data_IF_749308044142
#
_entry.id   IF_749308044142
#
_cell.length_a   1.000
_cell.length_b   1.000
_cell.length_c   1.000
_cell.angle_alpha   90.00
_cell.angle_beta   90.00
_cell.angle_gamma   90.00
#
_symmetry.space_group_name_H-M   'P 1'
#
loop_
_entity.id
_entity.type
_entity.pdbx_description
1 polymer ?
#
# COMPACT_ATOMS: atom_id res chain seq x y z
N UNK A 1 -60.73 22.84 27.22
CA UNK A 1 -59.52 21.51 27.86
C UNK A 1 -59.25 21.18 26.03
N UNK A 2 -59.83 21.37 24.76
CA UNK A 2 -59.56 20.71 23.47
C UNK A 2 -58.86 21.34 22.56
N UNK A 3 -58.43 22.59 23.35
CA UNK A 3 -57.14 23.61 22.37
C UNK A 3 -56.05 22.97 21.88
N UNK A 4 -55.67 22.49 23.69
CA UNK A 4 -53.97 21.74 23.94
C UNK A 4 -53.87 20.59 23.66
N UNK A 5 -54.93 19.39 23.33
CA UNK A 5 -54.59 18.00 22.40
C UNK A 5 -54.46 18.26 20.78
N UNK A 6 -55.29 19.66 20.26
CA UNK A 6 -54.82 19.84 18.88
C UNK A 6 -53.35 20.36 18.33
N UNK A 7 -52.55 20.89 19.06
CA UNK A 7 -51.77 21.38 19.37
C UNK A 7 -50.34 20.60 19.64
N UNK A 8 -50.86 19.04 20.25
CA UNK A 8 -49.88 18.01 20.50
C UNK A 8 -49.95 16.60 19.48
N UNK A 9 -51.24 16.58 18.88
CA UNK A 9 -51.47 16.07 17.69
C UNK A 9 -50.71 16.61 16.32
N UNK A 10 -51.12 17.87 15.82
CA UNK A 10 -49.90 18.14 14.68
C UNK A 10 -48.84 18.62 15.17
N UNK A 11 -48.24 18.03 16.35
CA UNK A 11 -46.35 17.96 16.61
C UNK A 11 -46.17 16.18 16.35
N UNK A 12 -47.48 15.56 16.45
CA UNK A 12 -46.76 14.53 16.46
C UNK A 12 -46.81 13.93 14.76
N UNK A 13 -47.54 14.44 13.52
CA UNK A 13 -47.98 14.25 12.50
C UNK A 13 -46.50 14.97 11.50
N UNK A 14 -46.24 16.37 12.27
CA UNK A 14 -44.69 16.77 11.34
C UNK A 14 -43.81 16.18 11.78
N UNK A 15 -43.28 15.68 12.85
CA UNK A 15 -42.13 14.78 12.70
C UNK A 15 -41.95 13.36 11.98
N UNK A 16 -43.10 12.78 11.18
CA UNK A 16 -42.78 11.61 10.89
C UNK A 16 -42.79 11.70 9.35
N UNK A 17 -43.07 13.30 8.83
CA UNK A 17 -42.83 12.83 7.52
C UNK A 17 -42.19 13.84 6.58
N UNK A 18 -40.80 14.83 7.48
CA UNK A 18 -40.16 15.51 6.93
C UNK A 18 -38.60 14.63 7.53
N UNK A 19 -37.92 14.01 7.05
CA UNK A 19 -36.32 13.83 7.12
C UNK A 19 -35.93 14.79 6.71
N UNK A 20 -35.21 15.52 7.39
CA UNK A 20 -35.01 17.37 7.37
C UNK A 20 -33.36 16.48 6.73
N UNK A 21 -32.92 16.56 5.87
CA UNK A 21 -32.24 16.21 5.23
C UNK A 21 -31.11 17.58 5.60
N UNK A 22 -30.54 17.86 6.86
CA UNK A 22 -29.62 18.86 7.32
C UNK A 22 -28.83 18.77 6.56
N UNK A 23 -28.66 19.48 5.07
CA UNK A 23 -27.34 19.93 4.58
C UNK A 23 -26.96 20.63 5.17
N UNK A 24 -25.78 19.81 5.76
CA UNK A 24 -24.52 20.80 6.69
C UNK A 24 -23.83 21.47 4.89
N UNK A 25 -24.12 22.56 5.00
CA UNK A 25 -23.36 23.29 4.08
C UNK A 25 -21.89 23.64 5.14
N UNK A 26 -20.81 22.29 4.62
CA UNK A 26 -19.79 22.51 4.83
C UNK A 26 -19.14 23.85 4.05
N UNK A 27 -18.62 24.95 5.11
CA UNK A 27 -18.36 25.96 4.32
C UNK A 27 -16.95 25.85 4.10
N UNK A 28 -17.16 26.06 2.45
CA UNK A 28 -15.69 26.16 1.63
C UNK A 28 -14.44 26.93 2.44
N UNK A 29 -14.39 26.93 3.36
CA UNK A 29 -13.05 27.34 3.87
C UNK A 29 -11.72 26.75 4.88
N UNK A 30 -12.08 25.41 4.80
CA UNK A 30 -11.48 24.41 5.43
C UNK A 30 -10.13 23.72 3.51
N UNK A 31 -8.83 24.34 4.19
CA UNK A 31 -7.80 23.77 3.56
C UNK A 31 -7.71 22.61 2.61
N UNK A 32 -7.02 22.59 1.86
CA UNK A 32 -6.87 21.68 0.53
C UNK A 32 -6.53 19.97 0.83
N UNK A 33 -6.04 20.62 2.41
CA UNK A 33 -5.86 18.73 2.61
C UNK A 33 -6.75 17.79 2.62
N UNK A 34 -7.97 18.18 2.02
CA UNK A 34 -8.96 16.85 1.80
C UNK A 34 -8.97 16.10 0.45
N UNK A 35 -8.29 16.71 -0.31
CA UNK A 35 -8.18 15.88 -1.46
C UNK A 35 -7.29 14.68 -1.48
N UNK A 36 -6.11 14.80 -1.27
CA UNK A 36 -5.06 13.54 -0.89
C UNK A 36 -5.26 12.57 -0.17
N UNK A 37 -5.99 12.73 0.57
CA UNK A 37 -6.49 11.67 1.81
C UNK A 37 -7.50 11.11 0.77
N UNK A 38 -8.76 11.55 0.51
CA UNK A 38 -9.95 10.99 -0.50
C UNK A 38 -9.31 10.17 -1.46
N UNK A 39 -8.35 10.66 -1.89
CA UNK A 39 -7.73 9.71 -3.06
C UNK A 39 -7.46 8.67 -3.07
N UNK A 40 -6.58 9.43 -1.85
CA UNK A 40 -5.87 7.40 -0.83
C UNK A 40 -6.60 6.21 -0.63
N UNK A 41 -7.76 6.79 0.06
CA UNK A 41 -9.55 5.77 0.55
C UNK A 41 -10.03 5.65 -0.68
N UNK A 42 -9.84 5.94 -1.69
CA UNK A 42 -10.19 5.37 -3.21
C UNK A 42 -9.61 4.03 -3.68
N UNK A 43 -8.25 4.98 -4.02
CA UNK A 43 -7.43 4.03 -4.39
C UNK A 43 -7.26 2.35 -3.17
N UNK A 44 -7.13 2.54 -1.99
CA UNK A 44 -7.01 1.68 -1.13
C UNK A 44 -8.46 0.77 -1.32
N UNK A 45 -9.35 1.27 -1.89
CA UNK A 45 -10.83 0.55 -1.77
C UNK A 45 -10.89 -0.14 -3.43
N UNK A 46 -10.23 0.30 -4.03
CA UNK A 46 -10.13 -0.06 -5.65
C UNK A 46 -9.03 -1.23 -5.90
N UNK A 47 -8.19 -1.02 -4.69
CA UNK A 47 -6.97 -2.25 -4.70
C UNK A 47 -7.18 -3.21 -3.64
N UNK A 48 -7.85 -4.17 -3.57
CA UNK A 48 -8.56 -4.99 -2.23
C UNK A 48 -7.32 -6.34 -2.38
N UNK A 49 -6.04 -6.30 -3.29
CA UNK A 49 -4.89 -7.62 -3.74
C UNK A 49 -4.17 -6.79 -4.40
N UNK A 50 -2.75 -6.98 -4.18
CA UNK A 50 -1.64 -6.79 -5.38
C UNK A 50 -2.11 -6.53 -6.78
N UNK A 51 -2.81 -7.27 -7.56
CA UNK A 51 -3.60 -7.53 -8.51
C UNK A 51 -3.84 -6.42 -8.89
N UNK A 52 -4.87 -5.92 -7.75
CA UNK A 52 -5.78 -4.60 -8.36
C UNK A 52 -4.96 -3.66 -8.02
N UNK A 53 -3.77 -3.41 -7.25
CA UNK A 53 -3.17 -2.25 -6.74
C UNK A 53 -2.50 -2.16 -8.24
N UNK A 54 -1.79 -2.68 -8.58
CA UNK A 54 -0.93 -2.80 -9.80
C UNK A 54 -2.36 -2.05 -10.84
N UNK A 55 -2.68 -2.97 -11.05
CA UNK A 55 -3.90 -2.01 -12.14
C UNK A 55 -4.77 -0.92 -12.05
N UNK A 56 -4.89 -0.40 -10.93
CA UNK A 56 -5.02 1.25 -10.08
C UNK A 56 -3.72 1.62 -10.56
N UNK A 57 -2.33 0.91 -10.17
CA UNK A 57 -1.64 2.32 -10.54
C UNK A 57 -1.08 2.50 -12.06
N UNK A 58 -1.65 1.22 -13.00
CA UNK A 58 -1.44 1.57 -14.66
C UNK A 58 -2.59 2.40 -14.60
N UNK A 59 -3.57 2.53 -14.15
CA UNK A 59 -4.90 3.37 -14.60
C UNK A 59 -4.23 4.42 -14.53
N UNK A 60 -3.43 5.44 -13.35
CA UNK A 60 -3.04 6.50 -12.90
C UNK A 60 -2.15 6.71 -14.01
N UNK A 61 -1.25 5.89 -14.31
CA UNK A 61 0.02 6.03 -15.20
C UNK A 61 -0.80 6.28 -16.49
N UNK A 62 -1.14 5.87 -17.34
CA UNK A 62 -2.00 6.08 -18.40
C UNK A 62 -2.97 7.28 -18.31
N UNK A 63 -3.53 7.71 -17.58
CA UNK A 63 -4.14 8.98 -17.79
C UNK A 63 -3.17 9.99 -17.23
N UNK A 64 -2.03 9.61 -17.12
CA UNK A 64 -1.04 10.86 -17.78
C UNK A 64 -0.17 10.49 -18.22
N UNK A 65 -0.17 10.00 -18.95
CA UNK A 65 0.14 9.20 -20.65
C UNK A 65 1.42 8.35 -20.64
N UNK A 66 1.76 7.57 -19.56
CA UNK A 66 2.66 6.60 -19.66
C UNK A 66 2.20 5.55 -20.62
N UNK A 67 3.39 5.02 -21.41
CA UNK A 67 3.64 4.00 -22.24
C UNK A 67 3.64 2.82 -21.37
N UNK A 68 2.63 1.40 -21.94
CA UNK A 68 3.01 0.31 -21.02
C UNK A 68 3.92 -0.54 -21.90
N UNK A 69 5.04 -1.15 -21.62
CA UNK A 69 5.79 -2.31 -22.15
C UNK A 69 6.01 -3.33 -21.90
N UNK A 70 6.01 -4.31 -22.67
CA UNK A 70 6.27 -5.87 -22.38
C UNK A 70 8.07 -6.02 -22.40
N UNK A 71 7.83 -6.91 -21.32
CA UNK A 71 9.57 -7.50 -21.07
C UNK A 71 9.82 -8.32 -22.25
N UNK A 72 9.25 -9.13 -23.27
CA UNK A 72 9.85 -9.66 -24.10
C UNK A 72 9.63 -8.87 -25.14
N UNK A 73 9.44 -8.06 -25.34
CA UNK A 73 9.90 -6.99 -26.74
C UNK A 73 10.67 -6.12 -26.39
N UNK A 74 11.19 -5.82 -27.61
CA UNK A 74 12.23 -4.58 -27.85
C UNK A 74 11.85 -3.16 -27.13
N UNK A 75 12.39 -2.41 -27.00
CA UNK A 75 12.29 -0.90 -25.84
C UNK A 75 12.71 -0.17 -26.93
N UNK A 76 12.02 0.84 -27.22
CA UNK A 76 12.43 1.90 -28.20
C UNK A 76 12.08 2.92 -27.15
N UNK A 77 13.26 3.30 -26.68
CA UNK A 77 12.70 4.20 -25.33
C UNK A 77 12.96 5.98 -25.87
N UNK A 78 12.61 6.56 -26.04
CA UNK A 78 12.34 7.98 -26.17
C UNK A 78 12.06 9.11 -24.96
N UNK A 79 13.75 9.75 -25.35
CA UNK A 79 13.73 10.97 -23.99
C UNK A 79 12.38 11.96 -23.78
N UNK A 80 11.82 12.50 -22.72
CA UNK A 80 10.75 13.45 -22.33
C UNK A 80 9.29 12.30 -22.21
N UNK A 81 9.87 11.20 -22.18
CA UNK A 81 9.07 10.14 -22.05
C UNK A 81 8.59 9.36 -21.32
N UNK A 82 7.58 9.02 -20.78
CA UNK A 82 6.88 8.05 -19.28
C UNK A 82 6.55 6.62 -20.12
N UNK A 83 7.19 5.24 -19.33
CA UNK A 83 6.92 3.91 -19.62
C UNK A 83 6.78 3.26 -18.25
N UNK A 84 6.09 2.03 -18.31
CA UNK A 84 5.39 1.51 -17.21
C UNK A 84 5.67 -0.05 -17.50
N UNK A 85 5.96 -1.13 -16.80
CA UNK A 85 5.81 -2.03 -16.99
C UNK A 85 5.33 -3.18 -15.75
N UNK A 86 4.84 -4.31 -15.94
CA UNK A 86 4.21 -4.99 -14.95
C UNK A 86 4.85 -6.13 -14.92
N UNK A 87 5.03 -7.08 -13.90
CA UNK A 87 5.47 -8.78 -13.81
C UNK A 87 4.44 -9.47 -13.07
N UNK A 88 4.32 -10.37 -13.12
CA UNK A 88 3.18 -11.54 -12.89
C UNK A 88 1.48 -10.53 -12.19
N UNK A 89 1.33 -9.45 -13.12
CA UNK A 89 0.23 -8.47 -12.82
C UNK A 89 0.35 -7.76 -11.60
N UNK A 90 1.14 -8.14 -10.89
CA UNK A 90 1.46 -8.11 -9.57
C UNK A 90 2.52 -7.05 -8.64
N UNK A 91 3.41 -6.67 -9.63
CA UNK A 91 4.22 -5.85 -9.49
C UNK A 91 4.42 -4.74 -10.31
N UNK A 92 5.19 -3.95 -10.06
CA UNK A 92 4.65 -2.70 -11.26
C UNK A 92 6.41 -1.97 -10.95
N UNK A 93 6.87 -1.30 -12.14
CA UNK A 93 7.73 -0.34 -12.27
C UNK A 93 7.39 0.24 -13.16
N UNK A 94 7.42 2.31 -12.93
CA UNK A 94 7.20 3.11 -13.58
C UNK A 94 8.80 3.92 -14.04
N UNK A 95 8.98 4.83 -15.17
CA UNK A 95 9.91 5.38 -15.24
C UNK A 95 9.91 6.32 -15.91
N UNK A 96 10.11 7.51 -15.96
CA UNK A 96 10.26 8.39 -17.15
C UNK A 96 11.82 9.41 -17.46
N UNK A 97 12.01 9.41 -18.77
CA UNK A 97 13.56 9.35 -19.07
C UNK A 97 13.23 11.38 -19.34
N UNK A 98 14.80 11.45 -18.66
CA UNK A 98 14.27 13.23 -18.76
C UNK A 98 14.81 13.36 -20.37
N UNK A 99 14.47 14.47 -20.78
CA UNK A 99 14.85 15.44 -21.83
C UNK A 99 16.86 15.42 -22.21
N UNK A 100 17.26 15.45 -21.42
CA UNK A 100 18.56 15.36 -21.29
C UNK A 100 19.23 13.68 -21.39
N UNK A 101 20.60 13.64 -21.79
CA UNK A 101 20.80 12.03 -21.67
C UNK A 101 21.15 12.04 -19.82
N UNK A 102 20.01 10.93 -19.08
CA UNK A 102 20.33 10.72 -18.04
C UNK A 102 21.71 10.15 -17.16
N UNK A 103 22.00 10.33 -16.00
CA UNK A 103 23.23 10.33 -15.58
C UNK A 103 23.05 9.53 -14.43
N UNK A 104 22.21 9.47 -13.82
CA UNK A 104 21.53 8.68 -12.46
C UNK A 104 20.38 8.12 -12.83
N UNK A 105 20.14 7.59 -11.50
CA UNK A 105 18.37 7.12 -11.02
C UNK A 105 18.14 7.57 -9.86
N UNK A 106 16.51 8.18 -9.78
CA UNK A 106 16.49 8.21 -8.45
C UNK A 106 15.18 7.39 -8.35
N UNK A 107 15.29 6.62 -7.25
CA UNK A 107 14.02 5.69 -6.85
C UNK A 107 13.32 5.50 -5.93
N UNK A 108 12.37 5.61 -6.41
CA UNK A 108 11.32 4.95 -4.67
C UNK A 108 10.87 3.53 -4.95
N UNK A 109 10.35 3.07 -3.84
CA UNK A 109 10.38 1.24 -3.98
C UNK A 109 9.05 1.42 -2.49
N UNK A 110 8.15 0.38 -3.09
CA UNK A 110 7.29 0.39 -2.39
C UNK A 110 6.99 -1.11 -2.38
N UNK A 111 5.54 -1.68 -1.69
CA UNK A 111 5.00 -3.38 -1.58
C UNK A 111 3.81 -2.74 -2.17
N UNK A 112 3.17 -3.96 -3.35
CA UNK A 112 1.28 -3.80 -3.35
C UNK A 112 0.93 -4.88 -2.56
N UNK A 113 1.34 -5.36 -1.92
CA UNK A 113 1.01 -7.22 -1.47
C UNK A 113 0.37 -6.05 0.54
N UNK A 114 -0.31 -7.03 0.76
CA UNK A 114 -1.23 -6.77 2.59
C UNK A 114 -0.87 -8.15 3.34
N UNK A 115 -1.24 -8.30 4.20
CA UNK A 115 -1.17 -9.75 4.99
C UNK A 115 -3.01 -9.82 5.32
N UNK A 116 -3.21 -11.19 4.47
CA UNK A 116 -4.49 -11.56 4.41
C UNK A 116 -4.71 -12.96 4.29
N UNK A 117 -5.75 -13.60 3.98
CA UNK A 117 -5.98 -15.26 3.88
C UNK A 117 -6.21 -15.29 2.48
N UNK A 118 -5.18 -16.55 1.71
CA UNK A 118 -5.06 -16.87 0.87
C UNK A 118 -6.04 -18.11 0.53
N UNK A 119 -6.88 -18.40 -0.40
CA UNK A 119 -7.63 -19.84 -0.44
C UNK A 119 -6.82 -20.95 -1.27
N UNK A 120 -6.77 -21.67 -0.63
CA UNK A 120 -6.23 -23.15 -0.69
C UNK A 120 -7.03 -23.60 -2.46
N UNK A 121 -6.00 -24.50 -3.35
CA UNK A 121 -6.72 -25.34 -4.52
C UNK A 121 -7.74 -25.54 -4.42
N UNK A 122 -8.13 -26.40 -2.83
CA UNK A 122 -9.60 -27.19 -2.73
C UNK A 122 -10.09 -26.47 -1.80
N UNK A 123 -10.88 -25.68 -2.52
CA UNK A 123 -11.67 -24.23 -1.51
C UNK A 123 -12.75 -24.82 -0.85
N UNK A 124 -12.98 -25.58 -0.86
CA UNK A 124 -14.29 -25.60 0.17
C UNK A 124 -13.63 -26.71 0.95
N UNK A 125 -14.68 -26.73 2.64
CA UNK A 125 -14.26 -26.59 3.45
C UNK A 125 -16.00 -27.73 4.88
N UNK A 126 -16.64 -28.72 4.05
CA UNK A 126 -17.64 -28.43 4.63
C UNK A 126 -17.93 -29.02 6.28
N UNK A 127 -18.58 -28.25 6.57
CA UNK A 127 -18.80 -28.47 8.04
C UNK A 127 -20.50 -29.30 8.84
N UNK A 128 -20.32 -30.13 8.94
CA UNK A 128 -21.92 -30.97 9.58
C UNK A 128 -22.52 -31.19 9.41
N UNK A 129 -22.35 -31.11 7.39
CA UNK A 129 -23.59 -31.28 6.42
C UNK A 129 -24.37 -30.18 6.30
N UNK A 130 -24.23 -28.85 7.07
CA UNK A 130 -24.83 -27.86 7.03
C UNK A 130 -24.39 -26.37 6.83
N UNK A 131 -22.99 -26.64 6.16
CA UNK A 131 -22.58 -25.12 6.36
C UNK A 131 -21.25 -25.63 5.44
N UNK A 132 -21.02 -24.67 4.28
CA UNK A 132 -19.52 -24.57 3.67
C UNK A 132 -19.37 -23.41 4.14
N UNK A 133 -17.18 -23.65 4.27
CA UNK A 133 -16.51 -22.88 4.64
C UNK A 133 -15.45 -22.95 3.41
N UNK A 134 -14.68 -21.85 3.44
CA UNK A 134 -13.56 -21.81 2.62
C UNK A 134 -12.52 -22.27 3.46
N UNK A 135 -11.55 -22.98 2.52
CA UNK A 135 -10.35 -23.86 3.27
C UNK A 135 -9.23 -22.82 2.75
N UNK A 136 -8.53 -21.69 3.91
CA UNK A 136 -7.36 -20.90 3.66
C UNK A 136 -6.75 -21.13 4.16
N UNK A 137 -5.35 -20.42 3.86
CA UNK A 137 -4.02 -20.28 4.64
C UNK A 137 -3.68 -18.89 4.90
N UNK A 138 -3.25 -18.35 6.04
CA UNK A 138 -2.36 -16.92 6.44
C UNK A 138 -1.38 -16.90 5.52
N UNK A 139 -1.70 -15.56 4.62
CA UNK A 139 -0.24 -14.56 3.56
C UNK A 139 -0.01 -13.64 4.55
N UNK A 140 1.30 -13.72 4.87
CA UNK A 140 2.09 -12.54 5.83
C UNK A 140 1.82 -13.16 7.05
N UNK A 141 1.65 -12.06 7.87
CA UNK A 141 1.80 -12.18 9.59
C UNK A 141 0.72 -11.16 10.04
N UNK A 142 -0.37 -11.67 9.71
CA UNK A 142 -1.85 -10.88 9.96
C UNK A 142 -1.97 -10.91 11.40
N UNK A 143 -2.64 -10.04 11.79
CA UNK A 143 -3.55 -10.37 13.14
C UNK A 143 -4.44 -10.73 13.31
N UNK A 144 -4.76 -12.01 13.92
CA UNK A 144 -5.77 -13.16 13.77
C UNK A 144 -7.25 -12.53 14.45
N UNK A 145 -6.96 -12.11 14.85
CA UNK A 145 -8.54 -11.61 16.18
C UNK A 145 -9.36 -10.42 15.16
N UNK A 146 -8.93 -9.78 14.55
CA UNK A 146 -9.21 -8.47 13.87
C UNK A 146 -9.80 -9.08 12.45
N UNK A 147 -9.77 -10.83 12.43
CA UNK A 147 -10.78 -10.77 11.13
C UNK A 147 -11.82 -11.64 11.47
N UNK A 148 -11.93 -11.56 12.27
CA UNK A 148 -13.31 -12.29 12.73
C UNK A 148 -14.65 -11.23 12.91
N UNK A 149 -15.53 -11.64 12.86
CA UNK A 149 -17.62 -10.83 12.90
C UNK A 149 -17.46 -9.48 12.03
N UNK A 150 -16.72 -9.61 10.75
CA UNK A 150 -16.80 -8.72 10.23
C UNK A 150 -16.83 -8.95 8.43
N UNK A 151 -17.53 -7.87 7.68
CA UNK A 151 -17.70 -8.53 6.33
C UNK A 151 -16.83 -8.66 5.43
N UNK A 152 -16.49 -9.60 5.20
CA UNK A 152 -15.06 -9.95 4.01
C UNK A 152 -15.90 -10.45 2.30
N UNK A 153 -14.81 -10.14 1.71
CA UNK A 153 -14.96 -10.84 0.64
C UNK A 153 -13.91 -11.71 0.04
N UNK A 154 -14.33 -11.95 -1.58
CA UNK A 154 -13.30 -12.39 -2.28
C UNK A 154 -12.55 -11.35 -3.20
N UNK A 155 -11.01 -11.20 -3.23
CA UNK A 155 -10.64 -10.99 -4.82
C UNK A 155 -9.50 -11.29 -5.16
N UNK A 156 -9.19 -11.63 -6.25
CA UNK A 156 -7.88 -11.98 -7.03
C UNK A 156 -7.79 -12.19 -8.25
N UNK A 157 -7.49 -12.92 -9.12
CA UNK A 157 -7.21 -13.57 -10.43
C UNK A 157 -7.61 -14.77 -10.35
N UNK A 158 -8.74 -15.03 -11.82
CA UNK A 158 -8.51 -16.30 -12.48
C UNK A 158 -8.17 -16.49 -13.75
N UNK A 159 -7.93 -17.88 -13.65
CA UNK A 159 -6.76 -18.16 -14.92
C UNK A 159 -8.08 -18.82 -16.10
N UNK A 160 -8.14 -18.91 -17.10
CA UNK A 160 -8.93 -18.89 -18.29
C UNK A 160 -7.92 -19.55 -19.10
N UNK A 161 -9.18 -20.24 -20.05
CA UNK A 161 -8.82 -21.33 -21.77
C UNK A 161 -9.93 -20.33 -22.29
N UNK A 162 -9.31 -19.79 -23.34
CA UNK A 162 -10.23 -19.15 -24.16
C UNK A 162 -9.20 -19.78 -25.91
N UNK A 163 -9.95 -21.03 -26.38
CA UNK A 163 -9.60 -21.55 -27.43
C UNK A 163 -7.67 -21.80 -27.02
N UNK A 164 -6.67 -21.68 -27.80
CA UNK A 164 -5.47 -21.66 -27.44
C UNK A 164 -4.77 -20.82 -26.71
N UNK A 165 -5.55 -19.29 -26.20
CA UNK A 165 -4.97 -18.68 -25.55
C UNK A 165 -5.45 -18.93 -23.64
N UNK A 166 -4.48 -18.58 -23.18
CA UNK A 166 -4.64 -18.57 -21.46
C UNK A 166 -4.75 -17.73 -20.82
N UNK A 167 -5.31 -16.52 -20.46
CA UNK A 167 -5.25 -15.45 -19.79
C UNK A 167 -6.26 -15.34 -18.38
N UNK A 168 -4.97 -13.95 -17.31
CA UNK A 168 -5.10 -14.21 -16.07
C UNK A 168 -6.30 -12.97 -16.59
N UNK A 169 -7.83 -12.88 -15.52
CA UNK A 169 -8.87 -12.31 -15.52
C UNK A 169 -9.15 -11.60 -13.94
N UNK A 170 -8.63 -10.68 -13.90
CA UNK A 170 -8.87 -10.14 -12.46
C UNK A 170 -10.41 -9.99 -11.62
N UNK A 171 -10.87 -10.78 -10.83
CA UNK A 171 -11.89 -10.37 -10.24
C UNK A 171 -12.29 -10.15 -8.62
N UNK A 172 -13.21 -9.08 -8.53
CA UNK A 172 -13.79 -9.01 -7.04
C UNK A 172 -15.32 -8.90 -6.89
N UNK A 173 -15.31 -9.53 -5.77
CA UNK A 173 -17.09 -10.18 -5.75
C UNK A 173 -17.99 -8.91 -5.36
N UNK A 174 -17.14 -7.74 -4.70
CA UNK A 174 -17.86 -6.32 -4.36
C UNK A 174 -18.90 -6.18 -3.38
N UNK A 175 -19.41 -7.68 -2.86
CA UNK A 175 -20.37 -7.63 -1.66
C UNK A 175 -20.19 -8.43 -0.67
N UNK A 176 -20.74 -8.08 0.58
CA UNK A 176 -20.04 -9.02 1.40
C UNK A 176 -20.94 -10.41 1.57
N UNK A 177 -19.19 -11.20 1.29
CA UNK A 177 -19.95 -12.77 1.07
C UNK A 177 -19.40 -13.86 1.89
N UNK A 178 -18.46 -13.23 2.72
CA UNK A 178 -17.72 -14.14 3.67
C UNK A 178 -18.27 -13.25 5.59
N UNK A 179 -18.10 -14.58 6.28
CA UNK A 179 -17.24 -13.87 7.47
C UNK A 179 -17.59 -15.18 8.70
N UNK A 180 -15.68 -14.79 9.28
CA UNK A 180 -15.28 -15.72 9.78
C UNK A 180 -15.67 -15.14 11.67
N UNK A 181 -16.99 -16.11 11.85
CA UNK A 181 -17.30 -15.67 13.37
C UNK A 181 -16.74 -16.35 14.38
N UNK A 182 -16.63 -15.81 15.71
CA UNK A 182 -15.70 -16.06 16.66
C UNK A 182 -17.38 -16.51 17.51
N UNK A 183 -16.73 -17.43 18.20
CA UNK A 183 -17.12 -18.78 19.43
C UNK A 183 -17.82 -17.76 20.43
N UNK A 184 -19.17 -17.77 20.68
CA UNK A 184 -19.88 -17.50 21.75
C UNK A 184 -18.82 -17.33 22.98
N UNK A 185 -19.02 -15.85 23.96
CA UNK A 185 -18.52 -16.18 24.98
C UNK A 185 -19.07 -17.08 26.31
N UNK A 186 -20.39 -17.83 26.18
CA UNK A 186 -20.53 -18.23 26.72
C UNK A 186 -19.94 -20.16 26.56
N UNK A 187 -19.38 -20.30 25.50
CA UNK A 187 -18.82 -21.53 25.21
C UNK A 187 -17.30 -21.44 25.24
N UNK A 188 -16.75 -20.07 25.25
CA UNK A 188 -15.50 -19.65 25.47
C UNK A 188 -15.16 -19.01 26.46
N UNK A 189 -15.71 -19.23 27.68
CA UNK A 189 -15.06 -17.90 28.49
C UNK A 189 -13.98 -17.26 29.00
N UNK A 190 -12.98 -18.49 28.51
CA UNK A 190 -11.44 -17.50 28.48
C UNK A 190 -10.87 -16.53 27.45
N UNK A 191 -11.49 -16.60 26.15
CA UNK A 191 -11.10 -15.50 25.01
C UNK A 191 -10.55 -14.62 25.44
N UNK A 192 -10.84 -13.64 26.48
CA UNK A 192 -10.21 -12.27 26.93
C UNK A 192 -9.04 -12.38 28.05
N UNK A 193 -8.47 -13.94 28.21
CA UNK A 193 -7.48 -14.22 29.26
C UNK A 193 -6.20 -14.79 28.33
N UNK A 194 -6.17 -14.67 27.18
CA UNK A 194 -5.07 -14.76 25.80
C UNK A 194 -5.14 -16.36 25.18
N UNK A 195 -6.17 -16.15 24.35
CA UNK A 195 -6.65 -17.11 23.48
C UNK A 195 -5.46 -17.10 22.58
N UNK A 196 -5.04 -18.57 21.74
CA UNK A 196 -4.21 -18.38 20.73
C UNK A 196 -5.32 -19.29 20.03
N UNK A 197 -5.35 -18.24 18.31
CA UNK A 197 -6.24 -18.78 17.21
C UNK A 197 -5.20 -19.79 16.47
N UNK A 198 -5.85 -20.88 16.17
CA UNK A 198 -5.67 -21.68 15.53
C UNK A 198 -6.32 -21.58 13.92
N UNK A 199 -5.49 -21.29 12.60
CA UNK A 199 -5.37 -20.69 11.39
C UNK A 199 -6.56 -21.58 10.82
N UNK A 200 -6.00 -23.22 10.73
CA UNK A 200 -6.80 -24.64 10.43
C UNK A 200 -7.98 -24.79 10.99
N UNK A 201 -8.29 -24.23 12.37
CA UNK A 201 -9.77 -24.64 12.98
C UNK A 201 -10.74 -23.09 12.86
N UNK A 202 -10.06 -22.33 13.48
CA UNK A 202 -10.73 -21.07 14.00
C UNK A 202 -10.85 -19.76 12.98
N UNK A 203 -10.13 -19.89 11.78
CA UNK A 203 -10.21 -19.10 10.91
C UNK A 203 -10.77 -19.35 9.52
N UNK A 204 -11.72 -20.01 9.52
CA UNK A 204 -12.20 -20.94 7.72
C UNK A 204 -13.24 -19.93 7.89
N UNK A 205 -13.41 -18.87 6.88
CA UNK A 205 -14.72 -18.48 6.59
C UNK A 205 -16.01 -19.01 6.17
N UNK A 206 -16.94 -18.85 6.74
CA UNK A 206 -17.92 -19.09 6.35
C UNK A 206 -18.91 -18.69 4.96
N UNK A 207 -19.25 -19.56 3.95
CA UNK A 207 -19.35 -19.20 2.79
C UNK A 207 -20.92 -19.29 2.45
N UNK A 208 -21.43 -20.71 2.91
CA UNK A 208 -22.77 -21.15 2.91
C UNK A 208 -23.65 -22.05 3.47
N UNK A 209 -24.83 -21.96 3.66
CA UNK A 209 -25.75 -23.16 3.70
C UNK A 209 -25.73 -24.19 3.08
N UNK A 210 -25.22 -24.09 1.71
CA UNK A 210 -25.67 -24.99 0.44
C UNK A 210 -24.20 -25.85 0.74
N UNK A 211 -24.03 -27.19 1.13
CA UNK A 211 -22.83 -27.78 1.37
C UNK A 211 -22.62 -28.37 -0.28
N UNK A 212 -23.17 -28.29 -1.29
CA UNK A 212 -23.31 -28.72 -2.52
C UNK A 212 -22.99 -27.69 -3.56
N UNK A 213 -22.79 -26.38 -2.61
CA UNK A 213 -21.96 -25.33 -3.57
C UNK A 213 -21.00 -25.65 -4.78
N UNK A 214 -21.40 -25.69 -5.85
CA UNK A 214 -19.85 -25.88 -6.97
C UNK A 214 -18.99 -24.57 -6.92
N UNK A 215 -17.72 -24.35 -6.19
CA UNK A 215 -17.06 -23.30 -6.10
C UNK A 215 -16.64 -22.76 -7.36
N UNK A 216 -16.36 -23.60 -8.55
CA UNK A 216 -15.43 -23.50 -9.63
C UNK A 216 -16.73 -22.78 -10.69
N UNK A 217 -18.22 -23.38 -10.72
CA UNK A 217 -18.96 -22.74 -11.26
C UNK A 217 -19.46 -21.16 -10.51
N UNK A 218 -19.34 -21.04 -9.62
CA UNK A 218 -19.66 -20.22 -8.95
C UNK A 218 -18.42 -18.74 -9.18
N UNK A 219 -17.43 -19.33 -9.19
CA UNK A 219 -16.01 -18.49 -9.81
C UNK A 219 -16.17 -18.23 -11.42
N UNK A 220 -16.63 -19.00 -12.22
CA UNK A 220 -16.35 -18.86 -13.55
C UNK A 220 -17.44 -18.00 -13.76
N UNK A 221 -19.03 -18.04 -13.08
CA UNK A 221 -20.29 -16.88 -13.61
C UNK A 221 -19.33 -15.52 -12.97
N UNK A 222 -18.51 -15.11 -12.20
CA UNK A 222 -18.29 -14.19 -11.89
C UNK A 222 -17.31 -13.49 -12.44
N UNK A 223 -16.53 -14.70 -13.36
CA UNK A 223 -15.34 -14.44 -14.50
C UNK A 223 -15.83 -14.04 -15.44
N UNK A 224 -17.02 -14.55 -15.72
CA UNK A 224 -17.77 -14.59 -17.46
C UNK A 224 -17.46 -15.08 -18.40
N UNK A 225 -16.91 -16.29 -18.06
CA UNK A 225 -16.46 -17.16 -18.36
C UNK A 225 -17.29 -18.75 -17.97
N UNK A 226 -17.49 -20.05 -19.34
CA UNK A 226 -17.72 -21.36 -18.43
C UNK A 226 -16.47 -22.20 -17.50
N UNK A 227 -17.62 -22.75 -16.44
CA UNK A 227 -16.74 -23.77 -15.61
C UNK A 227 -15.79 -23.86 -16.23
N UNK A 228 -15.37 -24.97 -17.41
CA UNK A 228 -15.06 -25.77 -18.46
C UNK A 228 -13.77 -25.23 -18.69
N UNK A 229 -13.64 -23.52 -18.71
CA UNK A 229 -12.76 -22.83 -19.25
C UNK A 229 -11.72 -22.12 -17.75
N UNK A 230 -12.54 -22.66 -17.34
CA UNK A 230 -11.67 -22.18 -15.63
C UNK A 230 -10.46 -23.19 -15.29
N UNK A 231 -9.37 -22.52 -15.70
CA UNK A 231 -7.96 -23.49 -15.08
C UNK A 231 -7.56 -23.22 -13.57
N UNK A 232 -7.27 -22.17 -13.44
CA UNK A 232 -7.05 -21.89 -11.66
C UNK A 232 -7.28 -20.44 -11.04
N UNK A 233 -6.68 -20.46 -10.23
CA UNK A 233 -6.94 -19.08 -9.17
C UNK A 233 -6.18 -19.10 -8.66
N UNK A 234 -5.86 -17.45 -8.38
CA UNK A 234 -5.10 -16.84 -6.80
C UNK A 234 -6.00 -15.71 -6.50
N UNK A 235 -6.64 -15.98 -5.59
CA UNK A 235 -7.47 -15.18 -4.77
C UNK A 235 -7.18 -15.28 -2.91
N UNK A 236 -7.67 -13.99 -2.54
CA UNK A 236 -7.28 -13.53 -1.11
C UNK A 236 -8.87 -13.43 -0.92
N UNK A 237 -9.00 -13.69 0.07
CA UNK A 237 -10.07 -12.91 1.69
C UNK A 237 -9.97 -11.61 1.98
N UNK A 238 -10.77 -10.29 1.66
CA UNK A 238 -10.41 -9.41 2.44
C UNK A 238 -11.31 -8.61 3.04
N UNK A 239 -10.91 -7.65 3.87
CA UNK A 239 -12.14 -7.22 4.44
C UNK A 239 -12.59 -5.96 3.88
N UNK A 240 -13.93 -5.74 4.02
CA UNK A 240 -14.94 -5.07 2.96
C UNK A 240 -15.40 -3.22 4.07
N UNK A 241 -15.22 -3.77 5.33
CA UNK A 241 -15.21 -2.41 6.02
C UNK A 241 -14.87 -1.29 5.53
N UNK A 242 -15.43 -0.11 5.06
CA UNK A 242 -15.07 1.05 4.18
C UNK A 242 -14.24 2.05 5.02
N UNK A 243 -12.93 2.61 4.11
CA UNK A 243 -12.13 2.79 4.86
C UNK A 243 -13.10 4.50 5.25
N UNK A 244 -12.46 5.07 6.91
CA UNK A 244 -13.29 5.71 7.19
C UNK A 244 -12.08 7.16 8.03
N UNK A 245 -12.92 8.04 7.67
CA UNK A 245 -11.94 9.39 8.87
C UNK A 245 -12.58 9.36 9.91
N UNK A 246 -11.36 9.20 10.92
CA UNK A 246 -11.96 8.87 12.70
C UNK A 246 -11.14 10.21 13.27
N UNK A 247 -11.84 10.86 14.56
CA UNK A 247 -11.45 11.53 15.48
C UNK A 247 -12.53 13.08 15.25
N UNK A 248 -11.95 13.95 16.24
CA UNK A 248 -13.29 15.31 16.51
C UNK A 248 -12.72 15.60 15.41
N UNK A 249 -11.60 15.86 14.88
CA UNK A 249 -11.36 16.82 13.46
C UNK A 249 -10.96 16.10 12.39
N UNK A 250 -11.25 14.85 12.27
CA UNK A 250 -11.53 13.74 11.38
C UNK A 250 -9.29 13.57 10.90
N UNK A 251 -8.42 13.48 12.13
CA UNK A 251 -7.06 13.99 11.85
C UNK A 251 -6.63 12.35 12.03
N UNK A 252 -7.10 11.33 12.24
CA UNK A 252 -7.42 10.13 11.43
C UNK A 252 -7.73 9.59 10.40
N UNK A 253 -7.65 8.36 9.68
CA UNK A 253 -8.19 7.20 8.92
C UNK A 253 -8.54 6.21 9.58
N UNK A 254 -9.01 5.20 9.20
CA UNK A 254 -8.69 3.60 9.41
C UNK A 254 -9.55 2.77 8.07
N UNK A 255 -8.45 2.16 7.70
CA UNK A 255 -8.69 1.28 6.46
C UNK A 255 -8.18 -0.22 6.45
N UNK A 256 -8.66 -1.11 5.93
CA UNK A 256 -7.60 -2.18 5.57
C UNK A 256 -6.90 -1.80 4.65
N UNK A 257 -5.18 -2.74 4.54
CA UNK A 257 -3.77 -2.65 3.64
C UNK A 257 -3.33 -1.07 3.69
N UNK A 258 -3.44 -0.41 4.58
CA UNK A 258 -2.95 0.88 4.79
C UNK A 258 -1.51 0.37 4.40
N UNK A 259 -0.98 -0.60 5.58
CA UNK A 259 0.42 -1.15 4.81
C UNK A 259 0.10 -2.28 3.77
N UNK A 260 1.05 -1.94 2.60
CA UNK A 260 1.49 -0.74 2.27
C UNK A 260 1.15 -0.11 1.03
N UNK A 261 0.01 0.00 0.75
CA UNK A 261 -0.90 1.07 -0.08
C UNK A 261 -1.16 2.39 0.19
N UNK A 262 -0.89 2.61 1.17
CA UNK A 262 -0.23 4.32 1.57
C UNK A 262 1.11 5.00 0.92
N UNK A 263 2.36 3.96 1.27
CA UNK A 263 3.46 4.68 0.63
C UNK A 263 3.35 4.34 -0.98
N UNK A 264 2.86 3.18 -1.60
CA UNK A 264 2.42 2.83 -3.05
C UNK A 264 1.86 3.92 -3.46
N UNK A 265 0.91 4.39 -2.87
CA UNK A 265 0.20 6.23 -3.63
C UNK A 265 0.61 7.13 -3.55
N UNK A 266 1.03 7.53 -2.69
CA UNK A 266 2.26 8.51 -2.03
C UNK A 266 2.98 8.81 -2.85
N UNK A 267 4.23 7.70 -3.21
CA UNK A 267 5.04 7.36 -4.31
C UNK A 267 4.59 7.55 -5.66
N UNK A 268 3.78 6.90 -5.75
CA UNK A 268 3.03 7.13 -7.30
C UNK A 268 2.53 8.50 -7.80
N UNK A 269 1.87 9.28 -6.86
CA UNK A 269 1.68 10.74 -6.50
C UNK A 269 2.83 11.96 -7.13
N UNK A 270 3.74 11.46 -6.04
CA UNK A 270 5.11 12.37 -6.01
C UNK A 270 5.91 11.63 -7.15
N UNK A 271 6.10 10.82 -7.83
CA UNK A 271 6.44 10.08 -8.89
C UNK A 271 5.81 11.04 -10.39
N UNK A 272 4.40 10.93 -10.62
CA UNK A 272 4.33 11.40 -11.86
C UNK A 272 3.79 12.79 -11.31
N UNK A 273 3.58 13.81 -10.87
CA UNK A 273 3.83 15.34 -10.02
C UNK A 273 5.02 15.62 -10.32
N UNK A 274 6.44 15.04 -10.52
CA UNK A 274 7.52 15.84 -10.51
C UNK A 274 8.00 16.33 -11.61
N UNK A 275 9.01 16.96 -11.48
CA UNK A 275 9.88 17.24 -12.39
C UNK A 275 11.02 16.98 -12.51
N UNK A 276 11.97 16.62 -13.66
CA UNK A 276 13.17 16.23 -13.43
C UNK A 276 13.81 16.23 -14.76
N UNK A 277 15.18 17.03 -14.80
CA UNK A 277 15.88 17.46 -15.71
C UNK A 277 16.89 16.46 -16.39
N UNK A 278 17.60 15.85 -15.37
CA UNK A 278 18.99 15.08 -15.35
C UNK A 278 18.92 13.66 -14.94
N UNK A 279 18.00 13.32 -14.33
CA UNK A 279 17.90 11.64 -13.81
C UNK A 279 16.80 10.91 -14.06
N UNK A 280 16.70 9.81 -14.51
CA UNK A 280 15.60 8.77 -14.54
C UNK A 280 14.90 8.56 -13.10
N UNK A 281 13.65 8.83 -13.55
CA UNK A 281 13.06 8.54 -12.37
C UNK A 281 12.34 7.29 -12.12
N UNK A 282 12.64 6.73 -11.57
CA UNK A 282 11.91 5.20 -11.08
C UNK A 282 11.05 5.29 -9.90
N UNK A 283 9.77 4.77 -10.33
CA UNK A 283 8.92 3.99 -9.45
C UNK A 283 8.56 2.35 -9.07
N UNK A 284 8.66 2.06 -8.52
CA UNK A 284 8.32 0.68 -8.15
C UNK A 284 7.69 -0.05 -6.81
N UNK A 285 7.29 -0.99 -6.96
CA UNK A 285 6.16 -1.66 -6.40
C UNK A 285 6.05 -2.97 -6.72
N UNK A 286 6.62 -3.03 -5.52
CA UNK A 286 7.31 -5.20 -5.27
C UNK A 286 6.06 -5.86 -4.86
N UNK A 287 5.86 -7.17 -4.90
CA UNK A 287 4.92 -8.04 -4.10
C UNK A 287 5.61 -8.84 -3.55
N UNK A 288 5.20 -9.81 -2.50
CA UNK A 288 5.32 -10.72 -1.73
C UNK A 288 6.46 -9.95 -1.15
N UNK A 289 6.63 -8.61 -0.44
CA UNK A 289 7.18 -8.29 0.87
C UNK A 289 6.64 -9.22 1.70
N UNK A 290 5.35 -9.33 2.70
CA UNK A 290 4.65 -10.18 3.52
C UNK A 290 5.53 -11.54 3.92
N UNK A 291 5.88 -12.12 2.44
CA UNK A 291 6.31 -13.29 2.80
C UNK A 291 7.86 -13.59 2.15
N UNK A 292 8.58 -12.31 2.35
CA UNK A 292 10.26 -12.54 2.35
C UNK A 292 10.32 -11.71 0.77
N UNK A 293 10.25 -11.23 -0.07
CA UNK A 293 10.44 -11.15 -1.30
C UNK A 293 10.99 -11.88 -2.29
N UNK A 294 10.79 -12.86 -2.20
CA UNK A 294 11.70 -14.16 -2.81
C UNK A 294 11.39 -14.79 -4.37
N UNK A 295 10.06 -13.96 -4.59
CA UNK A 295 9.91 -14.63 -5.92
C UNK A 295 10.07 -13.99 -7.23
N UNK A 296 9.62 -14.12 -8.44
CA UNK A 296 9.99 -13.57 -9.44
C UNK A 296 9.66 -11.96 -9.92
N UNK A 297 8.77 -11.54 -8.85
CA UNK A 297 8.12 -10.57 -8.71
C UNK A 297 8.12 -9.33 -7.49
N UNK A 298 8.96 -10.43 -6.97
CA UNK A 298 9.31 -9.19 -5.96
C UNK A 298 10.63 -8.51 -5.30
N UNK A 299 10.94 -8.20 -4.56
CA UNK A 299 12.24 -6.85 -4.44
C UNK A 299 13.20 -7.59 -4.57
N UNK A 300 13.79 -9.03 -4.15
CA UNK A 300 14.90 -10.10 -4.16
C UNK A 300 14.84 -10.51 -5.56
N UNK A 301 13.83 -9.91 -6.56
CA UNK A 301 14.17 -10.84 -8.25
C UNK A 301 15.61 -9.66 -8.46
N UNK A 302 15.64 -9.70 -10.05
CA UNK A 302 15.94 -9.16 -10.75
C UNK A 302 15.20 -7.92 -11.73
N UNK A 303 13.90 -7.64 -11.37
CA UNK A 303 13.41 -6.81 -11.73
C UNK A 303 13.36 -5.48 -12.78
N UNK A 304 14.07 -4.99 -11.16
CA UNK A 304 14.60 -3.87 -11.57
C UNK A 304 15.70 -3.54 -11.74
N UNK A 305 16.88 -4.62 -11.92
CA UNK A 305 18.04 -4.52 -11.99
C UNK A 305 17.47 -4.58 -13.72
N UNK A 306 16.80 -5.63 -14.17
CA UNK A 306 16.37 -5.49 -15.61
C UNK A 306 15.96 -4.66 -16.37
N UNK A 307 15.43 -3.97 -15.89
CA UNK A 307 14.45 -2.35 -16.27
C UNK A 307 15.94 -1.51 -16.57
N UNK A 308 16.66 -1.36 -14.97
CA UNK A 308 17.46 -0.24 -15.30
C UNK A 308 18.62 -1.25 -16.19
N UNK A 309 19.22 -2.34 -16.98
CA UNK A 309 20.24 -2.56 -17.42
C UNK A 309 19.22 -2.22 -19.36
N UNK A 310 18.18 -2.09 -19.49
CA UNK A 310 17.56 -2.03 -20.03
C UNK A 310 17.10 -0.73 -20.86
N UNK A 311 17.12 0.34 -20.04
CA UNK A 311 17.20 1.74 -19.55
C UNK A 311 19.00 2.31 -20.03
N UNK A 312 20.06 1.48 -19.24
CA UNK A 312 21.27 1.74 -19.89
C UNK A 312 21.47 1.61 -21.18
N UNK A 313 21.07 0.37 -21.66
CA UNK A 313 21.51 -0.02 -23.06
C UNK A 313 20.77 0.95 -23.89
N UNK A 314 19.79 1.24 -24.22
CA UNK A 314 18.89 2.18 -24.60
C UNK A 314 19.77 3.72 -25.15
N UNK A 315 20.40 4.14 -23.76
CA UNK A 315 21.24 5.44 -24.28
C UNK A 315 22.17 5.26 -23.35
N UNK A 316 23.01 4.39 -23.54
CA UNK A 316 24.36 3.75 -23.97
C UNK A 316 25.25 4.16 -22.59
N UNK A 317 24.38 4.11 -21.37
CA UNK A 317 24.60 4.60 -20.12
C UNK A 317 25.72 3.40 -19.44
N UNK A 318 26.47 4.03 -18.79
CA UNK A 318 27.55 3.00 -18.09
C UNK A 318 26.52 2.86 -16.53
N UNK A 319 26.21 1.44 -16.61
CA UNK A 319 25.21 0.78 -15.76
C UNK A 319 25.80 1.37 -13.78
N UNK A 320 27.23 0.45 -14.01
CA UNK A 320 27.76 0.74 -12.99
C UNK A 320 27.85 2.59 -12.21
N UNK A 321 28.50 3.20 -12.94
CA UNK A 321 28.51 4.98 -13.12
C UNK A 321 27.30 5.14 -12.93
N UNK A 322 26.36 5.17 -13.23
CA UNK A 322 24.91 5.77 -12.82
C UNK A 322 24.68 4.96 -11.49
N UNK A 323 24.34 3.85 -11.35
CA UNK A 323 24.04 3.41 -10.19
C UNK A 323 25.00 4.02 -8.56
N UNK A 324 25.95 4.10 -8.79
CA UNK A 324 26.77 4.59 -8.29
C UNK A 324 26.74 6.48 -7.59
N UNK A 325 25.93 7.08 -8.57
CA UNK A 325 25.09 8.27 -8.46
C UNK A 325 23.94 8.55 -8.17
N UNK A 326 23.21 7.27 -8.23
CA UNK A 326 22.02 6.98 -7.91
C UNK A 326 21.15 6.83 -6.62
N UNK A 327 20.15 7.26 -6.18
CA UNK A 327 19.91 6.96 -4.48
C UNK A 327 17.98 6.37 -4.44
N UNK A 328 18.15 5.67 -3.77
CA UNK A 328 16.76 4.33 -3.48
C UNK A 328 16.03 5.45 -2.50
N UNK A 329 14.86 4.99 -2.29
CA UNK A 329 13.89 5.37 -1.01
C UNK A 329 13.44 4.07 -1.11
N UNK A 330 13.27 3.58 0.27
CA UNK A 330 12.34 2.46 0.66
C UNK A 330 11.12 3.22 1.49
N UNK A 331 10.15 3.16 0.68
CA UNK A 331 9.00 4.03 1.58
C UNK A 331 7.86 2.22 2.10
N UNK A 332 7.57 1.87 3.49
CA UNK A 332 7.14 1.46 4.42
C UNK A 332 6.75 1.73 5.04
N UNK A 333 5.20 1.64 5.71
CA UNK A 333 5.06 2.26 7.03
C UNK A 333 5.56 1.74 8.04
N UNK A 334 5.33 3.02 9.25
CA UNK A 334 6.31 2.35 10.63
C UNK A 334 5.22 2.75 11.68
N UNK A 335 6.19 2.24 12.90
CA UNK A 335 4.82 1.56 13.85
C UNK A 335 4.83 3.19 14.55
N UNK A 336 4.03 3.51 14.67
CA UNK A 336 3.70 4.86 15.43
C UNK A 336 3.83 4.66 17.03
N UNK A 337 3.87 5.37 17.87
CA UNK A 337 4.34 5.18 19.16
C UNK A 337 2.80 4.85 19.72
N UNK A 338 1.93 3.53 20.15
CA UNK A 338 0.79 3.13 20.37
C UNK A 338 0.65 3.70 22.08
N UNK A 339 -0.75 4.47 21.90
CA UNK A 339 -0.91 5.35 22.92
C UNK A 339 -1.31 4.82 24.35
N UNK A 340 -1.71 3.20 24.36
CA UNK A 340 -1.96 2.53 25.30
C UNK A 340 -0.49 1.39 25.77
N UNK A 341 0.06 1.66 25.11
CA UNK A 341 1.61 0.51 25.23
C UNK A 341 2.56 1.71 24.70
N UNK A 342 2.90 2.29 25.60
CA UNK A 342 4.08 3.63 24.84
C UNK A 342 5.31 2.77 24.86
N UNK A 343 5.33 1.81 26.14
CA UNK A 343 6.86 0.94 27.05
C UNK A 343 7.09 0.08 25.73
N UNK A 344 6.28 -0.20 24.61
CA UNK A 344 6.94 -0.78 23.24
C UNK A 344 7.74 -0.50 22.40
N UNK A 345 7.75 1.06 22.69
CA UNK A 345 8.61 2.12 21.90
C UNK A 345 9.78 2.31 22.37
N UNK A 346 10.94 2.30 21.43
CA UNK A 346 11.91 3.16 21.91
C UNK A 346 11.76 4.67 22.66
N UNK A 347 12.38 5.08 23.92
CA UNK A 347 11.94 6.19 24.81
C UNK A 347 12.02 7.57 23.85
N UNK A 348 13.12 7.68 22.81
CA UNK A 348 13.29 9.01 22.45
C UNK A 348 13.11 8.79 20.45
N UNK A 349 13.23 7.66 19.52
CA UNK A 349 13.04 7.60 18.33
C UNK A 349 11.35 6.86 17.98
N UNK A 350 10.66 7.60 18.55
CA UNK A 350 9.26 6.62 18.35
C UNK A 350 8.55 7.85 17.91
N UNK A 351 7.86 7.74 16.39
CA UNK A 351 7.04 8.38 16.16
C UNK A 351 5.78 8.40 16.31
N UNK A 352 4.81 9.32 15.62
CA UNK A 352 3.40 9.55 16.29
C UNK A 352 3.12 9.55 14.54
N UNK A 353 1.71 9.71 14.40
CA UNK A 353 0.88 10.16 13.44
C UNK A 353 0.61 11.47 13.62
N UNK A 354 0.22 12.02 11.92
CA UNK A 354 0.81 13.55 11.86
C UNK A 354 1.77 14.27 12.06
N UNK A 355 2.92 13.40 12.50
CA UNK A 355 4.25 13.91 12.49
C UNK A 355 4.66 14.20 11.27
N UNK A 356 4.84 13.69 10.40
CA UNK A 356 5.50 13.69 9.04
C UNK A 356 6.26 12.32 9.04
N UNK A 357 7.31 12.60 7.52
CA UNK A 357 8.01 11.57 6.93
C UNK A 357 8.52 10.68 8.51
N UNK A 358 8.88 9.54 8.32
CA UNK A 358 9.36 8.56 9.22
C UNK A 358 11.02 8.11 8.52
N UNK A 359 12.03 8.31 9.11
CA UNK A 359 13.23 8.00 8.58
C UNK A 359 13.62 6.40 9.47
N UNK A 360 13.89 5.21 9.00
CA UNK A 360 13.78 3.90 9.87
C UNK A 360 15.61 3.91 9.86
N UNK A 361 15.76 3.68 11.07
CA UNK A 361 17.18 3.63 11.51
C UNK A 361 17.19 1.87 11.99
N UNK A 362 18.22 1.20 11.59
CA UNK A 362 18.69 -0.18 12.19
C UNK A 362 19.99 -0.63 12.12
N UNK A 363 20.54 -0.71 13.84
CA UNK A 363 21.86 -1.16 13.68
C UNK A 363 22.45 -2.65 13.11
N UNK A 364 21.47 -3.59 12.77
CA UNK A 364 21.45 -4.68 12.22
C UNK A 364 21.11 -4.61 10.78
N UNK A 365 21.12 -3.30 9.99
CA UNK A 365 20.98 -2.98 8.94
C UNK A 365 19.78 -3.65 7.86
N UNK A 366 18.38 -3.89 9.08
CA UNK A 366 17.05 -4.30 8.49
C UNK A 366 16.76 -2.96 7.30
N UNK A 367 17.05 -2.23 8.17
CA UNK A 367 16.98 -0.72 7.51
C UNK A 367 18.19 -0.34 6.39
N UNK A 368 18.50 0.12 5.38
CA UNK A 368 19.55 0.45 3.97
C UNK A 368 19.79 1.99 4.93
N UNK A 369 19.01 2.48 5.89
CA UNK A 369 19.58 3.79 5.99
C UNK A 369 20.67 3.60 6.78
N UNK A 370 21.42 5.31 6.69
CA UNK A 370 22.84 5.57 6.85
C UNK A 370 23.15 7.00 7.32
N UNK A 371 24.18 7.39 7.94
CA UNK A 371 24.25 9.12 8.62
C UNK A 371 23.96 9.74 7.22
N UNK A 372 24.67 9.14 5.71
CA UNK A 372 24.31 10.28 5.29
C UNK A 372 23.30 10.04 3.56
N UNK A 373 22.65 9.45 4.17
CA UNK A 373 21.20 8.63 3.17
C UNK A 373 20.52 9.43 4.15
N UNK A 374 20.25 9.04 5.45
CA UNK A 374 19.30 9.94 6.14
C UNK A 374 19.61 11.80 6.38
N UNK A 375 20.77 11.99 5.67
CA UNK A 375 20.72 13.55 5.71
C UNK A 375 20.26 14.02 4.71
N UNK A 376 20.96 13.26 3.75
CA UNK A 376 20.54 13.97 2.21
C UNK A 376 19.01 14.05 2.09
N UNK A 377 18.38 12.77 2.80
CA UNK A 377 16.29 12.58 2.59
C UNK A 377 16.56 13.85 3.39
N UNK A 378 16.54 14.02 4.62
CA UNK A 378 15.77 15.35 5.77
C UNK A 378 16.55 16.80 4.99
N UNK A 379 17.46 17.04 4.26
CA UNK A 379 17.64 18.39 3.30
C UNK A 379 16.58 18.43 2.17
N UNK A 380 16.48 16.88 1.83
CA UNK A 380 14.68 17.31 0.56
C UNK A 380 13.46 17.46 1.23
N UNK A 381 13.74 16.85 2.66
CA UNK A 381 12.53 17.52 3.42
C UNK A 381 11.84 18.78 3.65
N UNK A 382 13.74 19.24 4.17
CA UNK A 382 13.81 20.14 4.94
C UNK A 382 13.04 21.76 3.59
N UNK A 383 13.94 21.47 2.26
CA UNK A 383 13.59 22.04 0.65
C UNK A 383 11.81 21.90 0.68
N UNK A 384 11.08 20.63 1.38
CA UNK A 384 9.41 20.25 0.59
C UNK A 384 8.74 20.89 1.96
N UNK A 385 9.45 21.86 3.00
CA UNK A 385 8.93 22.09 3.87
C UNK A 385 7.97 20.79 4.53
N UNK A 386 8.45 19.34 4.39
CA UNK A 386 7.70 18.38 4.89
C UNK A 386 8.39 18.15 6.57
N UNK A 387 7.61 18.04 7.36
CA UNK A 387 8.37 17.41 8.87
C UNK A 387 8.96 16.23 8.75
N UNK A 388 10.11 15.56 9.49
CA UNK A 388 10.30 14.59 9.50
C UNK A 388 10.90 13.69 11.08
N UNK A 389 10.19 12.33 11.16
CA UNK A 389 10.68 12.10 12.93
C UNK A 389 11.77 10.66 12.09
N UNK A 390 12.20 10.36 13.02
CA UNK A 390 13.39 9.30 13.40
C UNK A 390 12.51 8.17 14.19
N UNK A 391 12.65 6.45 13.79
CA UNK A 391 12.26 5.35 14.11
C UNK A 391 13.56 4.63 14.38
N UNK A 392 13.86 3.93 15.76
CA UNK A 392 14.59 3.30 16.06
C UNK A 392 13.87 1.86 16.93
N UNK A 393 14.11 0.45 16.59
CA UNK A 393 13.27 -0.29 17.25
C UNK A 393 13.71 -0.04 19.15
N UNK A 394 12.98 -0.52 19.73
CA UNK A 394 13.23 -0.55 21.08
C UNK A 394 14.42 -1.44 21.53
N UNK A 395 15.57 -1.55 22.07
CA UNK A 395 16.89 -2.24 21.64
C UNK A 395 16.39 -4.10 21.84
N UNK A 396 15.84 -4.56 23.21
CA UNK A 396 15.38 -5.23 23.67
C UNK A 396 14.25 -6.08 22.64
N UNK A 397 13.80 -5.55 21.48
CA UNK A 397 12.52 -5.96 20.73
C UNK A 397 13.34 -6.07 19.24
N UNK A 398 13.25 -7.89 18.73
CA UNK A 398 13.74 -7.53 17.17
C UNK A 398 12.63 -6.78 16.73
N UNK A 399 13.09 -5.95 15.54
CA UNK A 399 12.29 -5.05 14.57
C UNK A 399 11.82 -6.17 13.29
N UNK A 400 11.28 -5.44 12.19
CA UNK A 400 10.63 -6.17 10.88
C UNK A 400 12.33 -5.70 10.05
N UNK A 401 11.62 -6.52 8.87
CA UNK A 401 12.75 -5.62 7.88
C UNK A 401 11.61 -5.19 6.84
N UNK A 402 12.43 -4.16 5.10
CA UNK A 402 11.54 -3.30 4.77
C UNK A 402 12.41 -4.16 3.29
N UNK A 403 11.76 -4.02 2.27
CA UNK A 403 11.99 -4.17 1.19
C UNK A 403 13.65 -3.63 0.34
N UNK A 404 13.83 -2.32 0.94
CA UNK A 404 14.93 -1.64 0.49
C UNK A 404 16.15 -2.32 1.14
N UNK A 405 16.87 -3.60 1.45
CA UNK A 405 17.80 -4.24 2.01
C UNK A 405 17.67 -4.98 0.54
N UNK A 406 16.76 -5.29 0.49
CA UNK A 406 16.47 -6.45 -0.28
C UNK A 406 16.51 -6.30 -1.82
N UNK A 407 15.91 -4.96 -2.16
CA UNK A 407 15.98 -4.59 -3.58
C UNK A 407 17.77 -3.87 -3.85
N UNK A 408 17.80 -3.29 -2.99
CA UNK A 408 19.82 -3.07 -3.20
C UNK A 408 20.62 -4.13 -3.20
N UNK A 409 20.54 -5.27 -2.57
CA UNK A 409 21.48 -6.26 -3.18
C UNK A 409 22.13 -6.71 -4.69
N UNK A 410 20.46 -6.53 -5.42
CA UNK A 410 21.01 -6.55 -7.26
C UNK A 410 20.82 -5.25 -7.84
N UNK A 411 20.86 -4.24 -6.98
CA UNK A 411 21.11 -2.74 -7.56
C UNK A 411 21.65 -1.97 -6.83
N UNK A 412 22.51 -2.25 -6.04
CA UNK A 412 23.47 -1.46 -5.20
C UNK A 412 23.68 0.10 -5.47
N UNK A 413 23.18 1.02 -4.18
CA UNK A 413 22.72 2.47 -4.76
C UNK A 413 22.95 2.92 -2.85
N UNK A 414 23.27 4.75 -2.63
CA UNK A 414 22.77 5.20 -2.14
C UNK A 414 21.29 4.84 -1.62
N UNK A 415 21.02 4.40 0.09
CA UNK A 415 19.57 4.11 -0.23
C UNK A 415 19.47 4.21 1.99
N UNK A 416 17.56 4.97 1.42
CA UNK A 416 17.34 5.32 3.04
C UNK A 416 15.68 4.51 3.25
N UNK A 417 15.76 4.05 4.34
CA UNK A 417 14.55 3.50 4.26
C UNK A 417 13.35 4.64 5.27
N UNK A 418 12.02 4.88 5.02
CA UNK A 418 11.12 5.68 5.48
C UNK A 418 10.13 5.41 5.41
N UNK A 419 9.07 5.91 5.78
CA UNK A 419 7.30 5.14 6.01
C UNK A 419 6.76 6.32 6.92
N UNK A 420 5.43 6.17 6.64
CA UNK A 420 4.52 6.92 7.65
C UNK A 420 3.95 6.22 9.19
N UNK A 421 3.92 7.06 9.87
CA UNK A 421 3.26 6.44 11.29
C UNK A 421 1.93 5.76 11.42
N UNK A 422 1.48 4.37 11.56
CA UNK A 422 0.27 4.05 11.91
C UNK A 422 0.30 2.98 12.95
N UNK A 423 -1.09 2.99 13.43
CA UNK A 423 -0.73 2.06 14.45
C UNK A 423 -1.72 0.30 13.73
N UNK A 424 -1.64 -0.10 14.82
CA UNK A 424 -2.55 -1.56 13.95
C UNK A 424 -1.67 -2.04 12.73
N UNK A 425 -0.82 -1.95 12.51
CA UNK A 425 -0.17 -2.76 10.83
C UNK A 425 -0.12 -4.16 11.06
N UNK A 426 -0.55 -4.54 10.39
CA UNK A 426 -1.13 -5.82 9.90
C UNK A 426 -2.23 -6.56 10.72
N UNK A 427 -3.13 -5.54 10.93
CA UNK A 427 -4.43 -5.79 11.11
C UNK A 427 -5.44 -5.82 10.23
N UNK A 428 -6.24 -6.63 9.89
CA UNK A 428 -7.61 -6.16 9.42
C UNK A 428 -7.98 -4.84 9.05
N UNK A 429 -8.03 -4.00 9.81
CA UNK A 429 -8.58 -2.55 9.68
C UNK A 429 -7.21 -2.08 10.82
N UNK A 430 -6.51 -1.04 9.91
CA UNK A 430 -5.65 -0.40 10.59
C UNK A 430 -5.74 1.38 10.36
N UNK A 431 -5.33 2.08 11.33
CA UNK A 431 -5.09 3.49 11.86
C UNK A 431 -3.88 4.13 10.87
N UNK A 432 -3.76 5.43 10.33
CA UNK A 432 -2.55 6.27 10.06
C UNK A 432 -3.21 7.56 10.16
N UNK A 433 -2.15 9.01 9.86
CA UNK A 433 -2.65 10.16 10.27
C UNK A 433 -3.41 10.86 8.48
N UNK A 434 -4.16 11.55 8.73
CA UNK A 434 -4.95 12.12 7.73
C UNK A 434 -4.24 13.07 6.94
N UNK A 435 -3.59 13.80 7.63
CA UNK A 435 -2.38 14.36 6.97
C UNK A 435 -0.99 13.87 6.23
N UNK A 436 -0.72 12.58 7.10
CA UNK A 436 0.79 12.26 6.43
C UNK A 436 0.67 11.86 5.09
N UNK A 437 -0.34 11.27 4.76
CA UNK A 437 -0.22 11.15 2.84
C UNK A 437 0.27 12.82 2.04
N UNK A 438 0.27 13.64 2.36
CA UNK A 438 0.08 15.12 1.91
C UNK A 438 1.60 15.02 2.17
N UNK A 439 2.01 14.97 3.63
CA UNK A 439 3.74 14.30 3.58
C UNK A 439 4.88 13.81 3.16
N UNK A 440 3.91 12.48 2.55
CA UNK A 440 5.00 11.56 1.70
C UNK A 440 4.34 11.71 0.32
N UNK A 441 3.81 12.42 -0.47
CA UNK A 441 3.35 12.92 -1.43
C UNK A 441 4.78 14.30 -1.57
N UNK A 442 4.91 15.04 -0.93
CA UNK A 442 5.46 16.27 -0.68
C UNK A 442 6.88 15.93 -0.78
N UNK A 443 7.14 14.81 0.63
CA UNK A 443 8.79 14.41 0.31
C UNK A 443 9.25 13.73 -0.96
N UNK A 444 8.47 13.01 -1.48
CA UNK A 444 8.57 11.62 -2.80
C UNK A 444 8.67 13.00 -4.32
N UNK A 445 8.15 13.89 -4.04
CA UNK A 445 7.77 14.85 -5.21
C UNK A 445 8.75 15.80 -5.06
N UNK A 446 9.28 15.90 -4.29
CA UNK A 446 10.98 16.58 -3.34
C UNK A 446 12.03 16.12 -4.29
N UNK A 447 12.06 14.55 -3.38
CA UNK A 447 13.08 13.37 -4.16
C UNK A 447 13.25 13.71 -5.61
N UNK A 448 12.11 13.27 -6.20
CA UNK A 448 12.28 12.76 -7.73
C UNK A 448 12.12 14.35 -8.33
N UNK A 449 12.34 15.73 -7.84
CA UNK A 449 12.83 16.44 -8.33
C UNK A 449 14.17 17.31 -8.23
N UNK A 450 14.99 16.16 -7.33
CA UNK A 450 16.00 16.69 -6.98
C UNK A 450 16.99 16.52 -7.40
N UNK A 451 18.69 17.66 -8.23
CA UNK A 451 19.45 16.82 -8.71
C UNK A 451 20.62 16.13 -7.74
N UNK A 452 20.60 15.57 -7.30
CA UNK A 452 21.45 14.28 -6.40
C UNK A 452 23.21 14.33 -7.50
N UNK A 453 24.05 15.09 -7.01
CA UNK A 453 25.69 14.81 -7.23
C UNK A 453 26.47 13.90 -6.53
N UNK A 454 27.20 13.40 -6.92
CA UNK A 454 28.17 12.30 -6.26
C UNK A 454 30.02 13.36 -6.53
N UNK A 455 30.07 13.72 -5.71
CA UNK A 455 31.29 15.25 -6.09
C UNK A 455 32.30 13.80 -5.76
N UNK A 456 32.33 12.48 -4.64
CA UNK A 456 33.36 11.98 -4.24
C UNK A 456 32.82 11.13 -2.67
N UNK A 457 33.65 10.06 -2.78
CA UNK A 457 33.22 9.46 -1.06
C UNK A 457 32.97 10.26 0.10
N UNK A 458 31.64 10.01 0.28
CA UNK A 458 31.06 10.62 1.81
C UNK A 458 30.68 12.01 1.26
N UNK A 459 31.25 12.57 -0.22
CA UNK A 459 31.05 13.86 -0.48
C UNK A 459 29.77 14.19 -1.64
N UNK A 460 28.46 14.94 -1.62
CA UNK A 460 27.40 15.06 -2.35
C UNK A 460 27.48 16.83 -2.17
N UNK A 461 26.47 17.06 -3.45
CA UNK A 461 25.46 17.74 -4.00
C UNK A 461 24.15 17.64 -3.95
N UNK A 462 23.57 18.71 -3.30
CA UNK A 462 21.96 18.19 -3.77
C UNK A 462 21.79 19.97 -4.19
N UNK A 463 20.95 19.71 -5.30
CA UNK A 463 20.44 21.09 -5.96
C UNK A 463 18.81 21.29 -6.39
N UNK A 464 18.07 22.11 -6.09
CA UNK A 464 16.82 22.41 -6.40
C UNK A 464 16.76 23.50 -7.51
N UNK A 465 15.42 23.03 -8.39
CA UNK A 465 15.25 24.25 -9.93
C UNK A 465 14.82 25.83 -8.40
N UNK A 466 14.38 25.42 -7.43
CA UNK A 466 14.01 26.51 -6.78
C UNK A 466 14.17 26.55 -5.23
N UNK A 467 15.12 27.79 -4.99
CA UNK A 467 15.62 27.77 -3.42
C UNK A 467 14.57 28.53 -2.75
N UNK A 468 13.62 27.54 -1.79
CA UNK A 468 12.88 27.69 -0.90
C UNK A 468 13.58 28.13 0.25
N UNK A 469 13.82 29.18 1.04
CA UNK A 469 14.32 30.02 1.92
C UNK A 469 15.78 29.69 2.71
N UNK A 470 16.43 30.53 3.52
CA UNK A 470 17.79 30.52 4.27
C UNK A 470 17.62 29.50 5.25
N UNK A 471 18.72 28.57 5.57
CA UNK A 471 18.35 28.20 6.75
C UNK A 471 18.36 28.91 7.93
N UNK A 472 17.49 29.38 8.89
CA UNK A 472 17.63 30.21 9.97
C UNK A 472 18.22 29.18 11.19
N UNK A 473 19.58 29.71 11.35
CA UNK A 473 20.25 28.83 12.70
C UNK A 473 19.08 28.41 13.65
N UNK A 474 19.24 27.17 14.11
CA UNK A 474 18.56 26.53 15.22
C UNK A 474 19.75 26.32 16.38
#
# INVERSE_FOLDING_TARGET
MDFLYFCIALKRELCYNNAIYIHFSINEGGNDMSTAINALINFIEKSPTAFHAVASCAEILEEKGYTKLCEQDEWNLQAGKGYYITRNQSSIIAFFIPEQTPRNFLITASHTDSPMFKIKNEALSPAFDQYQRLNVEPYGGTIFSTWLDRPLSLAGRVIVSDEDKIEARLINFERDLLVIPNVAIHMQRGINSGHSYNPAIDLLPLLSQDVKKDFGAFLATEAGCKKEELLGYDLYVYNRTPATRIGVDGEFFSAPRIDNLMSVYGTLEGFVNSENKNAVNVFFAADNEETGSATKQGAGSVFLSDVIDRICECFGIDRRRALASSMLVSSDNAHAKHPNHPELSDSKNAPHINGGVVIKNNAAQKYTTDGISASIFKEICFYAGVPVQEYANRSDMPGGSTLGSIATTNTPMLSVDIGMAQLAMHSAYETAGSADIDHLIGATKAFYSAELTVLGDGQYRLQYAQRKGARKNV
#
